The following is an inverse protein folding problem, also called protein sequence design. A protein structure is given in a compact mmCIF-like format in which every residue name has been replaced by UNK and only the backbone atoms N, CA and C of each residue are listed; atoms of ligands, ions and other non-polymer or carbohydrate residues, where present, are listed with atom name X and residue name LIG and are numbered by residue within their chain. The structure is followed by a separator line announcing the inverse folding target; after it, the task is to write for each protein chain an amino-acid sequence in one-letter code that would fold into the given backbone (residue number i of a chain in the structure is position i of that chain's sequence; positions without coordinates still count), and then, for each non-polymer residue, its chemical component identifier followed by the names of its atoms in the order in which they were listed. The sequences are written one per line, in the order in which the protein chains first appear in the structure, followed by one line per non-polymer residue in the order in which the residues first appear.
data_IF_304521256741
#
_entry.id   IF_304521256741
#
_cell.length_a   1.000
_cell.length_b   1.000
_cell.length_c   1.000
_cell.angle_alpha   90.00
_cell.angle_beta   90.00
_cell.angle_gamma   90.00
#
_symmetry.space_group_name_H-M   'P 1'
#
loop_
_entity.id
_entity.type
_entity.pdbx_description
1 polymer ?
#
# COMPACT_ATOMS: atom_id res chain seq x y z
N UNK A 1 -11.01 -18.85 -22.37
CA UNK A 1 -9.58 -19.38 -21.74
C UNK A 1 -10.35 -20.49 -21.70
N UNK A 2 -9.47 -21.95 -21.28
CA UNK A 2 -9.81 -23.13 -20.50
C UNK A 2 -9.88 -23.41 -19.24
N UNK A 3 -10.30 -23.97 -18.27
CA UNK A 3 -9.77 -23.91 -17.05
C UNK A 3 -9.58 -25.51 -17.24
N UNK A 4 -7.88 -25.56 -16.39
CA UNK A 4 -6.71 -26.21 -16.73
C UNK A 4 -6.97 -26.94 -15.15
N UNK A 5 -7.02 -26.55 -14.04
CA UNK A 5 -7.02 -26.86 -12.64
C UNK A 5 -8.06 -26.07 -12.07
N UNK A 6 -8.37 -26.52 -10.43
CA UNK A 6 -8.92 -26.27 -9.44
C UNK A 6 -8.72 -26.33 -8.46
N UNK A 7 -8.10 -25.92 -7.09
CA UNK A 7 -7.87 -26.23 -5.84
C UNK A 7 -8.55 -25.46 -4.75
N UNK A 8 -8.08 -25.86 -3.98
CA UNK A 8 -8.78 -25.08 -2.35
C UNK A 8 -7.88 -24.83 -1.65
N UNK A 9 -7.52 -23.81 -1.50
CA UNK A 9 -6.75 -22.61 -0.69
C UNK A 9 -7.13 -22.70 0.58
N UNK A 10 -6.67 -22.25 1.82
CA UNK A 10 -6.42 -22.90 3.13
C UNK A 10 -7.60 -21.69 3.22
N UNK A 11 -8.39 -21.94 4.55
CA UNK A 11 -9.11 -20.83 4.92
C UNK A 11 -10.76 -21.22 4.74
N UNK A 12 -11.22 -22.49 4.56
CA UNK A 12 -12.26 -22.97 4.14
C UNK A 12 -13.59 -23.35 5.28
N UNK A 13 -14.29 -22.23 4.94
CA UNK A 13 -15.22 -22.57 6.57
C UNK A 13 -16.65 -23.38 6.30
N UNK A 14 -17.07 -23.94 5.54
CA UNK A 14 -17.67 -24.98 5.09
C UNK A 14 -19.11 -24.33 5.07
N UNK A 15 -19.40 -23.67 4.13
CA UNK A 15 -20.80 -22.77 4.49
C UNK A 15 -21.38 -23.89 3.25
N UNK A 16 -21.19 -25.01 2.55
CA UNK A 16 -22.00 -25.61 1.46
C UNK A 16 -22.50 -24.75 0.15
N UNK A 17 -21.75 -23.16 0.03
CA UNK A 17 -22.06 -22.75 -0.97
C UNK A 17 -21.87 -23.83 -2.59
N UNK A 18 -20.20 -24.22 -2.48
CA UNK A 18 -19.69 -24.28 -3.78
C UNK A 18 -20.15 -25.96 -3.93
N UNK A 19 -20.40 -27.04 -3.08
CA UNK A 19 -21.38 -28.26 -3.15
C UNK A 19 -22.82 -28.13 -4.01
N UNK A 20 -23.64 -26.60 -3.10
CA UNK A 20 -24.93 -26.14 -3.92
C UNK A 20 -24.73 -25.78 -5.35
N UNK A 21 -23.35 -25.43 -5.70
CA UNK A 21 -22.85 -24.65 -7.02
C UNK A 21 -22.98 -25.75 -7.87
N UNK A 22 -21.66 -26.44 -7.56
CA UNK A 22 -21.23 -27.61 -8.21
C UNK A 22 -21.15 -28.92 -7.79
N UNK A 23 -22.58 -29.70 -7.32
CA UNK A 23 -22.57 -30.75 -6.12
C UNK A 23 -21.27 -31.94 -6.86
N UNK A 24 -21.43 -32.03 -8.36
CA UNK A 24 -20.57 -32.86 -9.29
C UNK A 24 -19.58 -32.84 -9.26
N UNK A 25 -18.78 -31.63 -8.64
CA UNK A 25 -17.24 -31.33 -8.08
C UNK A 25 -16.64 -31.19 -7.02
N UNK A 26 -17.73 -30.22 -6.34
CA UNK A 26 -16.89 -30.32 -4.64
C UNK A 26 -17.99 -30.91 -3.84
N UNK A 27 -17.14 -31.89 -2.63
CA UNK A 27 -18.04 -32.75 -1.52
C UNK A 27 -17.39 -31.39 -0.09
N UNK A 28 -18.19 -30.82 0.59
CA UNK A 28 -18.44 -30.30 1.65
C UNK A 28 -18.39 -31.50 2.69
N UNK A 29 -17.32 -31.34 3.67
CA UNK A 29 -17.51 -32.07 4.85
C UNK A 29 -17.15 -31.40 6.13
N UNK A 30 -17.23 -31.74 7.33
CA UNK A 30 -17.48 -31.09 8.49
C UNK A 30 -16.02 -30.05 9.15
N UNK A 31 -15.07 -30.83 8.24
CA UNK A 31 -13.46 -29.85 8.86
C UNK A 31 -12.84 -29.13 7.03
N UNK A 32 -13.72 -29.91 6.04
CA UNK A 32 -12.98 -28.47 4.78
C UNK A 32 -13.90 -29.10 3.66
N UNK A 33 -13.68 -28.51 2.30
CA UNK A 33 -14.59 -28.94 0.85
C UNK A 33 -13.34 -29.73 0.26
N UNK A 34 -13.64 -30.87 -0.48
CA UNK A 34 -12.86 -31.46 -1.13
C UNK A 34 -13.43 -31.88 -2.78
N UNK A 35 -12.32 -31.66 -3.72
CA UNK A 35 -13.01 -32.26 -4.57
C UNK A 35 -13.00 -33.82 -5.02
N UNK A 36 -14.02 -33.73 -5.94
CA UNK A 36 -14.23 -35.19 -5.82
C UNK A 36 -13.23 -36.12 -6.99
N UNK A 37 -13.21 -37.19 -6.78
CA UNK A 37 -12.11 -38.02 -7.70
C UNK A 37 -12.59 -38.00 -9.04
N UNK A 38 -13.52 -37.90 -9.06
CA UNK A 38 -14.65 -37.97 -10.61
C UNK A 38 -13.75 -36.69 -11.15
N UNK A 39 -13.85 -35.82 -11.12
CA UNK A 39 -13.18 -34.43 -11.61
C UNK A 39 -11.95 -34.36 -11.74
N UNK A 40 -11.01 -34.95 -11.74
CA UNK A 40 -9.89 -35.02 -11.44
C UNK A 40 -9.02 -36.19 -12.08
N UNK A 41 -8.16 -35.59 -12.97
CA UNK A 41 -7.18 -36.38 -13.93
C UNK A 41 -6.28 -37.75 -13.47
N UNK A 42 -6.24 -37.22 -11.79
CA UNK A 42 -5.20 -38.15 -11.47
C UNK A 42 -6.51 -39.46 -10.28
N UNK A 43 -7.49 -38.99 -10.05
CA UNK A 43 -8.11 -39.49 -9.25
C UNK A 43 -8.44 -39.24 -7.82
N UNK A 44 -7.50 -38.00 -7.41
CA UNK A 44 -7.32 -37.46 -5.55
C UNK A 44 -8.82 -37.08 -4.92
N UNK A 45 -8.95 -37.42 -3.78
CA UNK A 45 -10.13 -36.92 -3.20
C UNK A 45 -9.64 -35.84 -1.97
N UNK A 46 -9.31 -34.79 -2.47
CA UNK A 46 -8.48 -33.89 -1.29
C UNK A 46 -8.81 -32.73 -2.16
N UNK A 47 -8.06 -31.55 -1.42
CA UNK A 47 -8.20 -30.03 -1.64
C UNK A 47 -7.47 -29.64 -3.39
N UNK A 48 -6.57 -30.61 -4.07
CA UNK A 48 -5.71 -30.55 -5.09
C UNK A 48 -4.75 -29.33 -5.07
N UNK A 49 -4.13 -29.27 -3.80
CA UNK A 49 -2.66 -28.72 -3.66
C UNK A 49 -1.70 -28.40 -4.84
N UNK A 50 -1.64 -29.93 -4.91
CA UNK A 50 -0.66 -30.49 -6.31
C UNK A 50 -1.10 -29.39 -7.70
N UNK A 51 -2.42 -29.14 -7.82
CA UNK A 51 -2.97 -28.71 -9.07
C UNK A 51 -3.45 -29.60 -10.30
N UNK A 52 -3.37 -30.91 -9.85
CA UNK A 52 -3.78 -31.90 -10.80
C UNK A 52 -4.73 -31.63 -11.97
N UNK A 53 -4.98 -31.70 -13.02
CA UNK A 53 -5.92 -31.17 -13.90
C UNK A 53 -7.08 -32.11 -13.90
N UNK A 54 -8.32 -31.16 -14.75
CA UNK A 54 -9.80 -31.81 -14.70
C UNK A 54 -9.89 -32.44 -16.00
N UNK A 55 -10.67 -33.58 -15.70
CA UNK A 55 -10.89 -34.62 -16.80
C UNK A 55 -12.03 -33.77 -18.26
N UNK A 56 -11.43 -33.83 -19.46
CA UNK A 56 -12.00 -33.43 -20.15
C UNK A 56 -13.46 -33.20 -20.19
N UNK A 57 -14.07 -34.12 -19.66
CA UNK A 57 -15.58 -34.22 -19.61
C UNK A 57 -16.28 -32.73 -18.88
N UNK A 58 -15.28 -33.04 -17.15
CA UNK A 58 -15.88 -31.31 -16.84
C UNK A 58 -15.31 -30.68 -17.27
N UNK A 59 -14.10 -30.37 -17.90
CA UNK A 59 -13.79 -28.73 -18.62
C UNK A 59 -15.19 -28.65 -19.34
N UNK A 60 -15.63 -29.53 -20.32
CA UNK A 60 -16.21 -29.16 -21.05
C UNK A 60 -17.73 -28.89 -20.65
N UNK A 61 -18.07 -29.33 -20.03
CA UNK A 61 -19.59 -29.44 -19.37
C UNK A 61 -19.91 -29.10 -17.83
N UNK A 62 -19.37 -28.61 -16.82
CA UNK A 62 -19.33 -28.22 -15.68
C UNK A 62 -19.03 -26.97 -15.55
N UNK A 63 -17.74 -26.19 -16.46
CA UNK A 63 -16.89 -24.59 -16.28
C UNK A 63 -17.73 -23.76 -16.26
N UNK A 64 -19.12 -23.43 -15.64
CA UNK A 64 -19.81 -22.71 -15.70
C UNK A 64 -19.65 -22.27 -14.39
N UNK A 65 -20.83 -24.27 -13.74
CA UNK A 65 -20.60 -24.53 -12.35
C UNK A 65 -19.41 -24.17 -11.82
N UNK A 66 -18.32 -24.45 -11.78
CA UNK A 66 -16.82 -24.41 -11.19
C UNK A 66 -16.57 -22.29 -11.39
N UNK A 67 -17.04 -21.66 -11.89
CA UNK A 67 -16.86 -20.62 -11.80
C UNK A 67 -17.32 -19.62 -10.59
N UNK A 68 -18.88 -20.65 -11.22
CA UNK A 68 -20.28 -20.37 -10.08
C UNK A 68 -19.91 -20.57 -8.73
N UNK A 69 -19.78 -22.23 -8.57
CA UNK A 69 -18.77 -21.90 -7.03
C UNK A 69 -18.01 -21.71 -6.30
N UNK A 70 -16.93 -20.99 -7.63
CA UNK A 70 -15.90 -20.04 -6.76
C UNK A 70 -16.22 -18.34 -6.68
N UNK A 71 -17.26 -18.01 -7.57
CA UNK A 71 -17.81 -16.78 -6.72
C UNK A 71 -18.86 -16.62 -5.96
N UNK A 72 -19.33 -17.96 -5.72
CA UNK A 72 -20.08 -18.24 -4.49
C UNK A 72 -19.49 -18.71 -3.07
N UNK A 73 -18.42 -18.47 -3.16
CA UNK A 73 -17.20 -18.89 -2.25
C UNK A 73 -16.90 -17.52 -1.11
N UNK A 74 -17.85 -17.08 0.01
CA UNK A 74 -17.90 -16.10 0.87
C UNK A 74 -16.24 -15.93 1.27
N UNK A 75 -15.34 -16.97 1.20
CA UNK A 75 -13.63 -16.83 1.58
C UNK A 75 -12.92 -16.68 0.76
N UNK A 76 -13.26 -16.61 -0.80
CA UNK A 76 -12.36 -17.08 -1.48
C UNK A 76 -11.54 -18.32 -1.76
N UNK A 77 -11.53 -18.89 -1.55
CA UNK A 77 -11.00 -20.49 -1.51
C UNK A 77 -10.68 -21.05 -2.31
N UNK A 78 -11.58 -20.85 -3.89
CA UNK A 78 -11.83 -21.35 -4.85
C UNK A 78 -10.74 -20.97 -5.79
N UNK A 79 -9.71 -21.32 -6.17
CA UNK A 79 -8.85 -21.02 -6.98
C UNK A 79 -9.02 -21.74 -8.50
N UNK A 80 -9.28 -21.09 -9.71
CA UNK A 80 -9.73 -21.60 -10.81
C UNK A 80 -7.97 -21.25 -11.60
N UNK A 81 -7.46 -22.35 -12.22
CA UNK A 81 -6.20 -22.25 -12.70
C UNK A 81 -6.38 -22.59 -14.31
N UNK A 82 -6.29 -21.51 -15.30
CA UNK A 82 -6.94 -21.71 -16.53
C UNK A 82 -5.30 -21.67 -16.73
N UNK A 83 -5.58 -22.62 -18.10
CA UNK A 83 -4.44 -23.15 -18.95
C UNK A 83 -4.42 -23.34 -20.24
N UNK A 84 -3.47 -23.40 -21.55
CA UNK A 84 -3.57 -23.94 -22.55
C UNK A 84 -3.43 -25.50 -22.49
N UNK A 85 -4.26 -26.63 -22.52
CA UNK A 85 -4.06 -27.80 -22.48
C UNK A 85 -3.29 -28.48 -23.47
N UNK A 86 -2.01 -28.95 -23.25
CA UNK A 86 -1.01 -29.88 -23.69
C UNK A 86 0.69 -29.05 -22.43
N UNK A 87 0.33 -30.48 -21.47
CA UNK A 87 1.58 -30.45 -20.73
C UNK A 87 1.23 -31.61 -19.87
N UNK A 88 1.56 -33.28 -20.24
CA UNK A 88 1.72 -34.27 -19.32
C UNK A 88 2.46 -34.50 -17.82
N UNK A 89 2.62 -35.11 -17.01
CA UNK A 89 3.38 -34.52 -15.68
C UNK A 89 4.69 -35.52 -15.95
N UNK A 90 5.89 -34.51 -15.99
CA UNK A 90 7.20 -35.47 -15.77
C UNK A 90 7.31 -35.79 -14.22
N UNK A 91 7.21 -36.79 -13.98
CA UNK A 91 7.54 -37.85 -12.79
C UNK A 91 9.20 -37.90 -12.72
N UNK A 92 9.75 -38.08 -10.91
CA UNK A 92 10.99 -37.60 -11.01
C UNK A 92 11.65 -38.19 -11.84
N UNK A 93 13.38 -37.46 -11.89
CA UNK A 93 14.34 -38.50 -11.65
C UNK A 93 15.73 -37.49 -11.01
N UNK A 94 16.54 -38.35 -10.82
CA UNK A 94 17.74 -37.88 -10.02
C UNK A 94 18.92 -38.16 -10.81
N UNK A 95 19.57 -36.60 -10.37
CA UNK A 95 20.65 -36.35 -10.76
C UNK A 95 22.12 -36.07 -11.78
N UNK A 96 22.14 -35.06 -12.16
CA UNK A 96 24.08 -34.88 -12.76
C UNK A 96 24.22 -33.75 -12.53
N UNK A 97 25.15 -33.17 -12.15
CA UNK A 97 25.98 -32.22 -11.65
C UNK A 97 26.63 -31.40 -13.16
N UNK A 98 26.91 -30.05 -12.91
CA UNK A 98 28.08 -29.00 -13.52
C UNK A 98 27.67 -28.55 -14.62
N UNK A 99 28.33 -27.38 -15.23
CA UNK A 99 28.93 -26.18 -14.35
C UNK A 99 28.05 -24.91 -13.94
N UNK A 100 28.47 -24.12 -13.34
CA UNK A 100 28.11 -22.52 -13.07
C UNK A 100 28.77 -21.82 -14.60
N UNK A 101 27.50 -20.95 -15.10
CA UNK A 101 28.33 -19.65 -15.72
C UNK A 101 28.26 -18.84 -14.37
N UNK A 102 29.63 -18.31 -14.34
CA UNK A 102 29.56 -16.87 -13.56
C UNK A 102 29.19 -15.63 -14.33
N UNK A 103 29.47 -14.57 -13.93
CA UNK A 103 28.44 -13.83 -14.56
C UNK A 103 29.70 -12.69 -16.38
N UNK A 104 28.74 -12.09 -16.83
CA UNK A 104 29.69 -10.72 -16.81
C UNK A 104 28.87 -9.24 -16.06
N UNK A 105 29.26 -8.80 -15.81
CA UNK A 105 28.72 -7.19 -15.12
C UNK A 105 28.07 -6.88 -15.87
N UNK A 106 26.99 -6.63 -15.00
CA UNK A 106 25.88 -5.84 -14.96
C UNK A 106 26.20 -4.30 -14.96
N UNK A 107 26.74 -2.81 -15.89
CA UNK A 107 27.33 -2.00 -15.04
C UNK A 107 26.04 -1.16 -14.57
N UNK A 108 27.21 -0.43 -13.41
CA UNK A 108 26.29 0.27 -12.71
C UNK A 108 25.42 0.87 -13.12
N UNK A 109 23.87 1.23 -13.38
CA UNK A 109 23.12 2.35 -13.61
C UNK A 109 23.55 3.42 -12.43
N UNK A 110 23.88 4.36 -12.54
CA UNK A 110 23.74 5.40 -12.25
C UNK A 110 22.26 5.94 -11.76
N UNK A 111 22.21 5.93 -10.62
CA UNK A 111 20.46 6.29 -10.80
C UNK A 111 20.19 8.10 -10.29
N UNK A 112 20.70 8.68 -11.75
CA UNK A 112 20.35 10.18 -11.64
C UNK A 112 18.99 10.36 -11.08
N UNK A 113 18.66 11.10 -10.05
CA UNK A 113 17.88 11.99 -9.64
C UNK A 113 16.04 11.93 -10.28
N UNK A 114 15.56 10.70 -11.25
CA UNK A 114 14.83 11.02 -12.31
C UNK A 114 13.45 9.40 -12.12
N UNK A 115 14.02 8.66 -11.44
CA UNK A 115 13.59 7.74 -11.17
C UNK A 115 13.09 6.77 -9.96
N UNK A 116 12.78 8.10 -8.84
CA UNK A 116 11.87 7.97 -7.86
C UNK A 116 10.65 6.61 -8.13
N UNK A 117 9.95 6.69 -9.27
CA UNK A 117 9.01 5.46 -9.81
C UNK A 117 9.26 4.16 -9.34
N UNK A 118 10.46 3.83 -10.64
CA UNK A 118 11.17 2.96 -10.72
C UNK A 118 11.62 2.23 -9.11
N UNK A 119 12.06 3.06 -8.22
CA UNK A 119 12.65 2.50 -7.04
C UNK A 119 11.45 2.04 -6.25
N UNK A 120 10.87 2.49 -6.73
CA UNK A 120 9.14 2.07 -5.44
C UNK A 120 8.42 1.32 -6.46
N UNK A 121 8.65 1.21 -7.87
CA UNK A 121 7.80 -0.12 -8.35
C UNK A 121 8.47 -0.95 -9.01
N UNK A 122 9.66 -1.21 -9.18
CA UNK A 122 10.81 -2.23 -9.48
C UNK A 122 11.35 -3.26 -8.30
N UNK A 123 11.89 -4.43 -8.50
CA UNK A 123 11.99 -5.38 -8.02
C UNK A 123 11.57 -6.02 -6.90
N UNK A 124 12.03 -6.22 -5.67
CA UNK A 124 11.50 -7.01 -4.35
C UNK A 124 11.25 -5.66 -3.43
N UNK A 125 9.97 -5.45 -3.68
CA UNK A 125 9.14 -4.80 -2.26
C UNK A 125 8.58 -5.45 -1.29
N UNK A 126 9.03 -6.27 -1.05
CA UNK A 126 8.19 -7.49 0.21
C UNK A 126 9.19 -6.36 1.64
N UNK A 127 8.46 -6.78 2.67
CA UNK A 127 8.01 -5.99 3.96
C UNK A 127 7.62 -6.85 5.03
N UNK A 128 8.61 -6.90 5.89
CA UNK A 128 7.64 -7.95 7.05
C UNK A 128 7.74 -6.76 8.09
N UNK A 129 6.59 -6.81 9.10
CA UNK A 129 6.42 -6.32 10.20
C UNK A 129 6.17 -7.48 11.21
N UNK A 130 6.46 -7.75 12.22
CA UNK A 130 6.78 -8.84 13.24
C UNK A 130 6.39 -8.04 14.50
N UNK A 131 5.39 -8.57 15.30
CA UNK A 131 4.86 -7.80 16.70
C UNK A 131 4.78 -8.95 17.65
N UNK A 132 5.29 -8.56 18.80
CA UNK A 132 5.01 -8.78 20.31
C UNK A 132 3.80 -7.86 20.87
N UNK A 133 3.04 -8.54 21.25
CA UNK A 133 1.72 -8.07 21.91
C UNK A 133 1.17 -8.90 22.76
N UNK A 134 0.46 -8.44 24.12
CA UNK A 134 0.31 -9.00 24.81
C UNK A 134 -1.72 -8.46 25.11
N UNK A 135 -2.19 -7.55 24.99
CA UNK A 135 -2.82 -6.97 25.10
C UNK A 135 -3.66 -6.25 23.40
N UNK A 136 -2.85 -6.24 22.24
CA UNK A 136 -3.00 -6.26 21.05
C UNK A 136 -2.63 -4.78 20.54
N UNK A 137 -2.25 -4.24 21.28
CA UNK A 137 -1.84 -2.80 21.32
C UNK A 137 -0.89 -2.60 19.65
N UNK A 138 0.15 -3.62 19.67
CA UNK A 138 1.48 -3.56 18.93
C UNK A 138 0.54 -4.17 17.57
N UNK A 139 -0.32 -5.35 18.01
CA UNK A 139 -0.90 -6.55 16.90
C UNK A 139 -1.41 -5.08 15.89
N UNK A 140 -2.29 -4.13 16.66
CA UNK A 140 -2.92 -3.02 15.78
C UNK A 140 -2.17 -2.38 15.12
N UNK A 141 -1.23 -1.44 15.83
CA UNK A 141 -0.17 -0.65 15.02
C UNK A 141 0.42 -1.30 14.01
N UNK A 142 0.66 -2.52 13.88
CA UNK A 142 1.20 -3.38 12.99
C UNK A 142 0.76 -3.66 11.96
N UNK A 143 -1.18 -3.83 12.25
CA UNK A 143 -1.67 -3.84 10.98
C UNK A 143 -2.04 -2.33 10.33
N UNK A 144 -2.26 -1.39 11.28
CA UNK A 144 -2.37 0.13 10.44
C UNK A 144 -0.92 0.67 9.69
N UNK A 145 0.21 0.27 10.49
CA UNK A 145 1.37 0.32 9.31
C UNK A 145 1.05 -0.56 8.23
N UNK A 146 0.82 -1.57 8.26
CA UNK A 146 1.12 -2.50 6.94
C UNK A 146 0.06 -2.00 6.06
N UNK A 147 -1.39 -1.43 6.53
CA UNK A 147 -2.01 -0.91 5.37
C UNK A 147 -1.11 0.86 5.15
N UNK A 148 -0.57 1.27 5.84
CA UNK A 148 0.08 2.25 5.11
C UNK A 148 1.29 2.48 4.69
N UNK A 149 1.92 1.27 4.06
CA UNK A 149 2.77 0.96 3.73
C UNK A 149 2.95 0.90 2.15
N UNK A 150 1.05 0.54 1.88
CA UNK A 150 1.01 0.07 0.41
C UNK A 150 1.20 1.77 -0.13
N UNK A 151 0.95 2.83 0.73
CA UNK A 151 1.62 4.52 -0.30
C UNK A 151 2.43 4.68 -0.43
N UNK A 152 3.61 3.86 0.14
CA UNK A 152 4.75 3.79 0.01
C UNK A 152 5.36 2.93 -1.58
N UNK A 153 4.25 2.23 -2.09
CA UNK A 153 4.86 1.29 -2.49
C UNK A 153 5.81 -0.11 -1.87
N UNK A 154 4.91 -0.16 -0.49
CA UNK A 154 5.44 -1.53 0.18
C UNK A 154 4.58 -2.71 -0.02
N UNK A 155 5.25 -3.89 -0.77
CA UNK A 155 4.23 -5.47 -0.41
C UNK A 155 4.70 -5.82 1.29
N UNK A 156 3.57 -5.78 2.13
CA UNK A 156 3.88 -5.50 3.27
C UNK A 156 2.93 -7.21 4.21
N UNK A 157 3.82 -7.84 5.02
CA UNK A 157 3.07 -9.17 5.35
C UNK A 157 3.55 -8.77 6.95
N UNK A 158 2.25 -9.11 8.10
CA UNK A 158 2.27 -8.73 8.91
C UNK A 158 2.26 -10.43 10.10
N UNK A 159 3.30 -10.39 10.83
CA UNK A 159 3.51 -11.69 11.55
C UNK A 159 3.42 -11.78 12.41
N UNK A 160 2.68 -12.52 13.23
CA UNK A 160 2.87 -12.81 14.29
C UNK A 160 4.21 -13.36 15.15
N UNK A 161 4.73 -13.16 16.31
CA UNK A 161 5.97 -13.38 16.50
C UNK A 161 5.74 -15.21 17.26
N UNK A 162 4.86 -15.65 17.35
CA UNK A 162 4.40 -16.83 18.13
C UNK A 162 4.29 -17.52 16.63
N UNK A 163 5.35 -18.54 16.72
CA UNK A 163 5.58 -19.93 15.53
C UNK A 163 5.89 -18.68 14.10
N UNK A 164 6.37 -17.89 14.31
CA UNK A 164 7.65 -17.32 13.09
C UNK A 164 9.14 -17.99 13.01
N UNK A 165 9.30 -18.63 11.58
CA UNK A 165 10.63 -19.19 11.81
C UNK A 165 11.32 -18.11 11.81
N UNK A 166 12.78 -17.80 12.66
CA UNK A 166 13.25 -16.88 12.44
C UNK A 166 14.29 -17.44 11.29
N UNK A 167 14.67 -18.39 10.84
CA UNK A 167 15.83 -19.29 9.44
C UNK A 167 14.91 -18.32 8.21
N UNK A 168 14.02 -17.72 8.68
CA UNK A 168 13.75 -17.03 6.90
C UNK A 168 14.48 -15.66 7.32
N UNK A 169 14.43 -14.96 8.41
CA UNK A 169 15.36 -13.39 8.26
C UNK A 169 16.21 -12.99 7.28
N UNK A 170 17.07 -14.01 7.21
CA UNK A 170 18.10 -13.59 6.23
C UNK A 170 17.87 -13.39 4.72
N UNK A 171 16.67 -13.98 4.59
CA UNK A 171 15.93 -13.93 3.02
C UNK A 171 15.32 -12.33 3.26
N UNK A 172 14.91 -11.46 3.73
CA UNK A 172 13.87 -10.46 4.16
C UNK A 172 15.08 -8.99 4.23
N UNK A 173 14.81 -8.31 3.14
CA UNK A 173 15.76 -7.14 3.22
C UNK A 173 15.05 -6.32 4.35
N UNK A 174 13.60 -6.08 4.48
CA UNK A 174 12.69 -4.77 5.05
C UNK A 174 12.09 -5.77 6.29
N UNK A 175 12.86 -4.88 7.68
CA UNK A 175 11.70 -6.24 9.12
C UNK A 175 11.63 -4.92 9.42
N UNK A 176 10.59 -4.30 9.96
CA UNK A 176 10.12 -3.67 11.37
C UNK A 176 9.79 -4.53 12.49
N UNK A 177 10.03 -4.06 13.64
CA UNK A 177 9.59 -4.97 15.02
C UNK A 177 8.89 -3.82 16.07
N UNK A 178 7.26 -4.38 16.02
CA UNK A 178 6.84 -3.61 17.18
C UNK A 178 6.45 -4.37 18.21
N UNK A 179 6.93 -4.03 18.97
CA UNK A 179 6.87 -4.94 20.36
C UNK A 179 6.42 -4.25 21.64
N UNK A 180 5.63 -4.78 22.66
CA UNK A 180 5.12 -4.14 24.04
C UNK A 180 5.97 -4.61 24.86
N UNK A 181 6.66 -4.01 26.06
CA UNK A 181 7.04 -4.42 26.99
C UNK A 181 6.19 -5.23 28.55
N UNK A 182 6.35 -6.64 28.78
CA UNK A 182 5.39 -7.20 30.24
C UNK A 182 6.12 -7.19 31.25
N UNK A 183 5.61 -7.79 32.22
CA UNK A 183 5.90 -7.62 33.44
C UNK A 183 7.00 -6.95 34.46
N UNK A 184 8.21 -7.49 34.26
CA UNK A 184 9.53 -6.92 34.72
C UNK A 184 10.57 -6.64 33.55
N UNK A 185 9.87 -6.16 32.75
CA UNK A 185 10.95 -5.73 31.49
C UNK A 185 10.92 -7.11 30.59
N UNK A 186 9.46 -8.10 30.50
CA UNK A 186 10.22 -9.39 29.64
C UNK A 186 9.38 -9.04 28.55
N UNK A 187 9.32 -10.11 27.32
CA UNK A 187 9.19 -10.17 26.15
C UNK A 187 7.58 -10.42 26.47
N UNK A 188 6.34 -9.90 25.72
CA UNK A 188 4.95 -10.70 25.44
C UNK A 188 5.13 -11.97 25.17
N UNK A 189 3.98 -13.20 25.56
CA UNK A 189 3.87 -14.58 25.44
C UNK A 189 4.30 -14.73 24.37
N UNK A 190 3.97 -13.74 23.10
CA UNK A 190 3.99 -14.51 21.57
C UNK A 190 5.30 -13.99 21.10
N UNK A 191 6.20 -13.67 22.00
CA UNK A 191 7.68 -13.01 21.50
C UNK A 191 8.67 -14.21 21.86
N UNK A 192 8.40 -14.45 23.15
CA UNK A 192 9.25 -15.32 23.92
C UNK A 192 9.91 -16.32 23.32
N UNK A 193 9.44 -17.33 22.64
CA UNK A 193 10.01 -18.41 21.80
C UNK A 193 11.46 -17.87 20.98
N UNK A 194 10.53 -17.07 20.06
CA UNK A 194 11.70 -16.33 19.23
C UNK A 194 12.57 -15.47 19.56
N UNK A 195 12.04 -14.71 20.78
CA UNK A 195 13.25 -14.33 21.35
C UNK A 195 14.33 -15.21 21.73
N UNK A 196 13.80 -15.92 22.12
CA UNK A 196 15.18 -17.26 22.81
C UNK A 196 15.90 -17.93 21.85
N UNK A 197 14.94 -18.14 20.29
CA UNK A 197 15.86 -18.75 19.11
C UNK A 197 16.73 -17.83 19.13
N UNK A 198 16.44 -16.52 19.16
CA UNK A 198 16.91 -15.04 18.22
C UNK A 198 18.54 -14.61 19.21
N UNK A 199 18.00 -14.75 20.45
CA UNK A 199 19.04 -14.85 21.35
C UNK A 199 20.06 -16.29 21.48
N UNK A 200 19.94 -17.54 20.97
CA UNK A 200 20.74 -18.33 20.85
C UNK A 200 22.17 -18.04 20.07
N UNK A 201 23.29 -18.52 20.31
CA UNK A 201 24.42 -19.02 19.47
C UNK A 201 24.26 -19.24 18.24
N UNK A 202 23.27 -20.26 17.85
CA UNK A 202 22.96 -20.48 16.60
C UNK A 202 22.16 -19.42 15.99
N UNK A 203 21.75 -18.49 16.48
CA UNK A 203 20.61 -17.41 15.56
C UNK A 203 21.46 -16.92 14.24
N UNK A 204 20.79 -17.13 13.00
CA UNK A 204 21.48 -16.62 11.73
C UNK A 204 21.96 -15.17 11.62
N UNK A 205 22.92 -14.62 11.09
CA UNK A 205 23.34 -13.53 10.58
C UNK A 205 22.44 -12.63 9.23
N UNK A 206 22.07 -11.09 9.82
CA UNK A 206 21.41 -10.75 8.80
C UNK A 206 22.12 -9.41 8.11
N UNK A 207 23.59 -9.86 7.50
CA UNK A 207 24.02 -8.74 6.94
C UNK A 207 23.16 -7.64 5.98
N UNK A 208 22.01 -8.19 4.72
CA UNK A 208 21.32 -7.66 4.34
C UNK A 208 20.10 -7.09 4.48
N UNK A 209 20.08 -7.16 5.75
CA UNK A 209 18.40 -7.08 6.82
C UNK A 209 18.44 -5.32 6.80
N UNK A 210 17.78 -4.65 6.63
CA UNK A 210 17.64 -3.50 7.01
C UNK A 210 16.19 -3.25 8.28
N UNK A 211 16.60 -2.88 9.04
CA UNK A 211 15.48 -3.06 9.95
C UNK A 211 14.67 -1.64 11.14
N UNK A 212 13.71 -1.22 11.58
CA UNK A 212 13.43 -0.49 12.94
C UNK A 212 12.79 -0.94 13.77
N UNK A 213 12.56 -0.52 15.26
CA UNK A 213 11.93 -0.85 16.04
C UNK A 213 11.13 0.28 16.79
N UNK A 214 9.53 0.12 16.97
CA UNK A 214 9.06 0.24 17.92
C UNK A 214 8.73 -0.29 18.93
N UNK A 215 8.52 0.19 20.31
CA UNK A 215 8.82 -0.08 21.30
C UNK A 215 7.40 0.34 22.17
N UNK A 216 7.03 -0.37 22.85
CA UNK A 216 5.83 0.52 23.56
C UNK A 216 5.91 -0.24 25.34
N UNK A 217 5.80 0.64 25.83
CA UNK A 217 6.04 0.94 27.46
C UNK A 217 5.00 1.42 28.21
N UNK A 218 5.68 1.53 29.26
CA UNK A 218 4.61 2.61 30.15
C UNK A 218 5.87 3.18 31.67
N UNK A 219 6.14 4.45 31.43
CA UNK A 219 7.09 4.89 32.37
C UNK A 219 7.16 5.02 33.68
N UNK A 220 6.31 4.10 33.90
CA UNK A 220 5.80 4.12 35.73
C UNK A 220 6.31 3.01 35.87
N UNK A 221 6.67 1.55 35.14
CA UNK A 221 7.94 1.02 35.12
C UNK A 221 9.38 0.80 35.44
N UNK A 222 10.13 -0.01 36.26
CA UNK A 222 11.34 0.34 35.88
C UNK A 222 11.94 -0.11 34.98
N UNK A 223 11.77 -0.89 34.04
CA UNK A 223 11.98 -1.50 32.70
C UNK A 223 11.44 -1.13 31.61
N UNK A 224 11.55 0.52 31.63
CA UNK A 224 10.39 1.37 30.37
C UNK A 224 11.07 0.44 29.07
N UNK A 225 10.10 0.01 28.42
CA UNK A 225 10.34 -0.61 26.82
C UNK A 225 11.43 -1.45 26.64
N UNK A 226 11.94 -2.04 27.47
CA UNK A 226 12.87 -3.13 27.88
C UNK A 226 12.95 -4.22 26.89
N UNK A 227 11.59 -4.51 26.26
CA UNK A 227 11.48 -5.88 25.27
C UNK A 227 12.12 -5.16 23.56
N UNK A 228 11.39 -3.82 23.85
CA UNK A 228 11.77 -3.40 22.57
C UNK A 228 13.16 -2.94 22.10
N UNK A 229 14.10 -2.66 23.21
CA UNK A 229 15.05 -2.27 23.36
C UNK A 229 16.09 -3.81 23.10
N UNK A 230 16.11 -4.59 23.33
CA UNK A 230 16.40 -6.03 23.67
C UNK A 230 16.26 -6.31 21.96
N UNK A 231 15.17 -6.32 21.21
CA UNK A 231 15.24 -6.82 19.86
C UNK A 231 16.09 -5.67 19.03
N UNK A 232 16.03 -4.19 19.51
CA UNK A 232 16.86 -3.61 18.82
C UNK A 232 18.54 -4.09 18.82
N UNK A 233 18.55 -4.28 19.83
CA UNK A 233 20.62 -4.69 20.61
C UNK A 233 20.61 -5.42 19.54
N UNK A 234 19.81 -7.08 19.59
CA UNK A 234 20.11 -8.12 19.23
C UNK A 234 19.65 -8.30 17.60
N UNK A 235 19.13 -7.44 16.79
CA UNK A 235 19.09 -7.87 15.30
C UNK A 235 20.25 -6.63 14.82
N UNK A 236 21.07 -6.04 15.48
CA UNK A 236 22.19 -5.21 15.29
C UNK A 236 23.28 -6.34 15.43
N UNK A 237 22.90 -6.80 16.51
CA UNK A 237 24.61 -7.94 17.22
C UNK A 237 24.07 -9.06 16.08
N UNK A 238 23.46 -9.05 15.40
CA UNK A 238 22.84 -10.10 14.21
C UNK A 238 23.54 -9.66 12.61
N UNK A 239 23.85 -8.31 13.05
CA UNK A 239 24.24 -7.88 11.97
C UNK A 239 23.30 -6.89 10.59
N UNK A 240 22.14 -7.05 11.12
CA UNK A 240 21.52 -6.08 10.65
C UNK A 240 21.87 -4.55 10.67
N UNK A 241 21.09 -3.75 9.54
CA UNK A 241 21.32 -2.39 9.86
C UNK A 241 20.70 -1.99 9.67
N UNK A 242 20.54 -0.67 10.87
CA UNK A 242 19.29 0.00 11.67
C UNK A 242 19.27 1.50 10.86
N UNK A 243 17.85 1.29 10.17
CA UNK A 243 18.44 2.67 9.46
C UNK A 243 17.45 3.93 10.34
N UNK A 244 16.18 3.44 10.65
CA UNK A 244 15.68 4.31 11.57
C UNK A 244 15.90 4.05 13.25
N UNK A 245 16.26 5.22 14.37
CA UNK A 245 16.23 5.27 15.78
C UNK A 245 15.48 4.42 16.19
N UNK A 246 15.01 3.72 16.89
CA UNK A 246 14.17 2.90 17.85
C UNK A 246 13.60 3.91 18.74
N UNK A 247 12.22 3.68 18.27
CA UNK A 247 11.47 5.24 18.99
C UNK A 247 10.52 4.11 20.47
N UNK A 248 10.91 4.67 21.84
CA UNK A 248 10.46 4.49 23.12
C UNK A 248 9.52 4.58 23.15
N UNK A 249 7.65 4.11 22.98
CA UNK A 249 6.46 4.91 23.66
C UNK A 249 6.23 4.87 24.96
N UNK A 250 5.18 5.73 25.39
CA UNK A 250 4.98 5.42 26.71
C UNK A 250 3.15 5.30 25.85
N UNK A 251 2.18 4.89 27.08
CA UNK A 251 0.92 4.80 27.61
C UNK A 251 0.24 5.53 26.66
N UNK A 252 0.51 6.66 26.39
CA UNK A 252 -0.07 7.21 24.75
C UNK A 252 0.80 7.46 23.74
N UNK A 253 0.73 6.04 23.03
CA UNK A 253 1.79 6.09 21.74
C UNK A 253 1.31 6.34 20.52
N UNK A 254 0.23 6.46 20.50
CA UNK A 254 -0.72 6.77 18.87
C UNK A 254 0.02 8.37 18.11
N UNK A 255 0.53 9.28 18.88
CA UNK A 255 1.30 10.74 18.73
C UNK A 255 2.84 9.93 17.60
N UNK A 256 3.49 9.16 18.90
CA UNK A 256 5.25 8.88 18.70
C UNK A 256 5.16 7.81 17.69
N UNK A 257 4.29 6.91 17.72
CA UNK A 257 4.31 5.35 16.87
C UNK A 257 3.86 6.46 15.35
N UNK A 258 2.71 7.37 15.11
CA UNK A 258 2.74 7.40 14.20
C UNK A 258 3.76 8.75 13.21
N UNK A 259 4.44 9.43 14.29
CA UNK A 259 5.46 10.27 13.25
C UNK A 259 6.88 8.88 13.17
N UNK A 260 6.73 7.72 14.28
CA UNK A 260 8.02 6.99 13.45
C UNK A 260 7.50 5.76 12.51
N UNK A 261 6.23 5.83 12.21
CA UNK A 261 5.86 5.21 11.28
C UNK A 261 6.00 5.99 9.50
N UNK A 262 5.74 7.48 9.63
CA UNK A 262 6.71 8.36 8.64
C UNK A 262 7.58 8.14 7.85
N UNK A 263 8.55 8.16 9.34
CA UNK A 263 10.17 7.78 8.82
C UNK A 263 10.34 6.10 8.77
N UNK A 264 10.05 5.59 8.98
CA UNK A 264 10.32 4.11 9.13
C UNK A 264 9.84 3.57 7.91
N UNK A 265 8.59 3.77 7.41
CA UNK A 265 8.02 3.43 5.95
C UNK A 265 8.75 4.09 4.88
N UNK A 266 9.35 5.57 4.93
CA UNK A 266 9.57 5.95 3.82
C UNK A 266 11.12 5.31 3.79
N UNK A 267 11.83 5.45 4.75
CA UNK A 267 13.25 4.79 5.44
C UNK A 267 13.55 3.75 4.17
N UNK A 268 12.43 2.95 4.30
CA UNK A 268 12.08 1.14 4.08
C UNK A 268 12.04 1.03 2.69
N UNK A 269 10.82 2.38 2.34
CA UNK A 269 10.39 2.53 1.00
C UNK A 269 12.28 2.82 -0.38
N UNK A 270 12.71 3.40 0.50
CA UNK A 270 14.35 3.99 -0.19
C UNK A 270 15.26 2.88 0.02
N UNK A 271 14.81 1.50 0.61
CA UNK A 271 15.73 0.19 0.21
C UNK A 271 15.11 -0.35 -1.01
N UNK A 272 15.90 -0.55 -1.83
CA UNK A 272 16.10 -0.83 -3.30
C UNK A 272 15.79 -2.41 -3.48
N UNK A 273 14.97 -2.99 -4.73
CA UNK A 273 14.77 -4.98 -4.85
C UNK A 273 16.01 -5.40 -4.57
N UNK A 274 17.30 -5.01 -4.16
CA UNK A 274 18.48 -5.21 -4.17
C UNK A 274 19.10 -5.28 -2.29
N UNK A 275 18.22 -4.70 -1.86
CA UNK A 275 18.66 -4.44 -0.46
C UNK A 275 19.69 -2.95 0.03
N UNK A 276 19.88 -2.55 -1.47
CA UNK A 276 20.93 -1.13 -1.15
C UNK A 276 19.55 0.02 -1.00
N UNK A 277 20.03 0.64 0.75
CA UNK A 277 19.26 1.98 0.78
C UNK A 277 20.02 3.16 0.26
N UNK A 278 19.08 3.79 -0.36
CA UNK A 278 19.15 5.37 -1.06
C UNK A 278 18.82 6.25 0.04
N UNK A 279 19.47 7.10 0.57
CA UNK A 279 19.44 7.51 1.55
C UNK A 279 18.92 9.32 1.51
N UNK A 280 19.23 9.61 -0.44
CA UNK A 280 19.00 10.66 -0.99
C UNK A 280 17.27 10.83 -1.52
N UNK A 281 16.86 9.81 -1.60
CA UNK A 281 15.11 9.27 -2.59
C UNK A 281 14.68 9.52 -0.80
N UNK A 282 14.32 9.03 0.64
CA UNK A 282 14.31 9.39 1.57
C UNK A 282 12.84 10.41 1.84
N UNK A 283 13.18 12.06 1.47
CA UNK A 283 12.40 13.35 1.99
C UNK A 283 11.93 13.32 0.53
N UNK A 284 11.77 12.37 -0.88
CA UNK A 284 11.50 12.79 -1.96
C UNK A 284 10.23 11.68 -1.73
N UNK A 285 10.18 10.49 -1.45
CA UNK A 285 9.64 9.51 -0.63
C UNK A 285 8.05 10.17 0.04
N UNK A 286 8.92 11.03 1.27
CA UNK A 286 7.89 11.25 2.16
C UNK A 286 6.96 12.81 1.51
N UNK A 287 7.47 13.59 0.59
CA UNK A 287 6.46 14.39 -0.50
C UNK A 287 5.77 13.96 -0.93
N UNK A 288 6.08 12.74 -1.66
CA UNK A 288 5.07 12.21 -2.61
C UNK A 288 3.97 11.73 -1.57
N UNK A 289 4.29 10.90 -0.95
CA UNK A 289 3.54 10.29 0.68
C UNK A 289 2.17 11.33 0.82
N UNK A 290 2.80 12.45 1.88
CA UNK A 290 1.93 13.62 1.90
C UNK A 290 1.19 14.35 1.02
N UNK A 291 1.56 14.02 0.17
CA UNK A 291 1.22 14.19 -1.57
C UNK A 291 -0.56 13.47 -2.03
N UNK A 292 -0.39 11.92 -1.63
CA UNK A 292 -1.19 10.87 -1.64
C UNK A 292 -1.84 11.19 -0.96
N UNK A 293 -1.21 10.99 0.34
CA UNK A 293 -2.58 11.12 1.57
C UNK A 293 -3.75 12.59 1.38
N UNK A 294 -2.98 13.25 0.97
CA UNK A 294 -4.37 14.31 0.50
C UNK A 294 -5.17 13.72 -0.38
N UNK A 295 -4.83 12.66 -1.53
CA UNK A 295 -5.83 12.12 -2.19
C UNK A 295 -6.29 10.76 -1.41
N UNK A 296 -6.91 10.82 -0.44
CA UNK A 296 -7.90 9.50 0.03
C UNK A 296 -7.86 9.33 1.67
N UNK A 297 -9.11 9.61 2.21
CA UNK A 297 -9.34 9.38 3.58
C UNK A 297 -9.50 7.51 3.55
N UNK A 298 -8.74 7.01 3.75
CA UNK A 298 -8.64 5.55 3.50
C UNK A 298 -9.85 5.53 4.88
N UNK A 299 -11.16 5.23 5.02
CA UNK A 299 -11.87 4.60 6.00
C UNK A 299 -11.38 3.41 6.81
N UNK A 300 -12.07 2.90 7.38
CA UNK A 300 -11.52 1.86 8.50
C UNK A 300 -11.61 0.38 7.60
N UNK A 301 -12.82 0.74 6.74
CA UNK A 301 -13.31 -0.38 5.97
C UNK A 301 -12.79 -0.98 4.48
N UNK A 302 -11.46 -1.09 5.02
CA UNK A 302 -10.59 -1.45 3.35
C UNK A 302 -11.53 -1.24 1.89
N UNK A 303 -12.24 -0.07 1.76
CA UNK A 303 -12.45 0.49 0.83
C UNK A 303 -11.33 1.34 0.15
N UNK A 304 -10.82 0.58 -0.77
CA UNK A 304 -9.80 1.81 -1.85
C UNK A 304 -10.35 2.02 -2.59
N UNK A 305 -10.54 3.77 -2.85
CA UNK A 305 -11.37 4.20 -3.92
C UNK A 305 -10.40 3.93 -5.19
N UNK A 306 -10.97 3.55 -5.91
CA UNK A 306 -10.79 3.35 -7.24
C UNK A 306 -10.12 4.75 -7.79
N UNK A 307 -8.91 4.43 -8.40
CA UNK A 307 -8.42 5.61 -9.20
C UNK A 307 -9.15 5.95 -10.34
N UNK A 308 -9.87 7.63 -10.61
CA UNK A 308 -10.83 7.23 -11.42
C UNK A 308 -10.00 8.44 -12.71
N UNK A 309 -9.66 7.34 -13.80
CA UNK A 309 -8.86 7.77 -14.55
C UNK A 309 -10.03 8.49 -15.62
N UNK A 310 -10.06 10.07 -16.70
CA UNK A 310 -11.05 10.62 -17.50
C UNK A 310 -10.10 10.72 -18.46
N UNK A 311 -10.51 11.17 -19.72
CA UNK A 311 -9.88 11.79 -20.82
C UNK A 311 -9.65 12.73 -20.88
N UNK A 312 -8.50 13.19 -21.10
CA UNK A 312 -7.51 14.56 -21.94
C UNK A 312 -8.64 15.72 -22.40
N UNK A 313 -9.93 16.98 -21.84
CA UNK A 313 -10.01 17.42 -22.36
C UNK A 313 -9.40 18.82 -22.08
N UNK A 314 -10.07 19.56 -23.66
CA UNK A 314 -9.19 21.00 -23.55
C UNK A 314 -10.14 21.81 -22.32
N UNK A 315 -9.49 22.64 -21.70
CA UNK A 315 -9.93 23.55 -21.00
C UNK A 315 -9.44 24.63 -21.18
N UNK A 316 -10.39 26.01 -20.89
CA UNK A 316 -10.19 27.38 -21.00
C UNK A 316 -10.35 28.10 -19.96
N UNK A 317 -9.58 28.09 -19.16
CA UNK A 317 -9.17 28.72 -17.52
C UNK A 317 -9.49 30.24 -17.84
N UNK A 318 -10.25 31.20 -17.32
CA UNK A 318 -9.99 32.45 -17.08
C UNK A 318 -10.13 33.17 -15.77
N UNK A 319 -9.01 33.33 -15.16
CA UNK A 319 -8.75 33.47 -13.46
C UNK A 319 -8.83 35.00 -13.23
N UNK A 320 -9.31 35.29 -12.65
CA UNK A 320 -9.40 36.53 -11.54
C UNK A 320 -8.16 37.14 -11.21
N UNK A 321 -7.65 38.35 -11.33
CA UNK A 321 -5.96 38.83 -11.37
C UNK A 321 -6.27 40.25 -10.52
N UNK A 322 -5.69 40.93 -9.31
CA UNK A 322 -5.79 42.27 -8.78
C UNK A 322 -4.50 42.67 -8.72
N UNK A 323 -4.02 43.58 -8.65
CA UNK A 323 -3.01 43.91 -8.05
C UNK A 323 -3.33 45.44 -7.50
N UNK A 324 -2.63 44.58 -5.85
CA UNK A 324 -2.95 45.41 -4.43
C UNK A 324 -2.41 47.02 -4.83
N UNK A 325 -1.50 47.09 -5.46
CA UNK A 325 -0.31 48.39 -5.80
C UNK A 325 -1.34 49.45 -6.66
N UNK A 326 -1.74 49.04 -7.60
CA UNK A 326 -2.61 49.57 -8.62
C UNK A 326 -4.25 49.77 -8.27
N UNK A 327 -4.73 49.16 -7.34
CA UNK A 327 -5.66 48.91 -6.93
C UNK A 327 -6.64 48.68 -8.32
N UNK A 328 -6.10 47.48 -9.55
CA UNK A 328 -6.76 47.55 -10.67
C UNK A 328 -7.02 45.96 -10.78
N UNK A 329 -8.18 45.74 -11.19
CA UNK A 329 -8.45 44.02 -11.46
C UNK A 329 -8.54 43.96 -13.12
N UNK A 330 -8.31 42.92 -13.15
CA UNK A 330 -7.63 42.22 -15.04
C UNK A 330 -8.26 40.62 -14.76
N UNK A 331 -8.31 40.13 -16.00
CA UNK A 331 -8.61 38.62 -16.15
C UNK A 331 -7.56 38.30 -17.44
N UNK A 332 -6.53 37.19 -16.51
CA UNK A 332 -5.56 36.45 -17.67
C UNK A 332 -6.54 34.65 -17.97
N UNK A 333 -6.04 34.50 -19.03
CA UNK A 333 -6.85 33.40 -19.58
C UNK A 333 -5.98 32.16 -20.04
N UNK A 334 -5.98 30.83 -20.34
CA UNK A 334 -5.03 29.94 -20.39
C UNK A 334 -5.73 28.85 -21.33
N UNK A 335 -5.24 27.95 -22.18
CA UNK A 335 -5.93 27.41 -22.90
C UNK A 335 -4.88 25.64 -22.61
N UNK A 336 -5.37 24.54 -22.01
CA UNK A 336 -4.63 23.63 -21.24
C UNK A 336 -5.36 22.53 -21.77
N UNK A 337 -4.75 21.27 -21.88
CA UNK A 337 -5.47 20.10 -21.90
C UNK A 337 -5.09 19.28 -20.51
N UNK A 338 -6.19 18.93 -20.01
CA UNK A 338 -5.62 18.70 -18.51
C UNK A 338 -6.76 17.21 -18.36
N UNK A 339 -6.34 16.22 -17.94
CA UNK A 339 -7.62 14.93 -17.35
C UNK A 339 -8.70 15.65 -16.84
N UNK A 340 -10.02 14.76 -17.48
CA UNK A 340 -10.99 15.50 -16.67
C UNK A 340 -11.36 15.01 -15.57
N UNK A 341 -10.80 14.31 -14.92
CA UNK A 341 -10.57 13.59 -13.40
C UNK A 341 -10.39 14.50 -12.13
N UNK A 342 -8.86 15.24 -13.05
CA UNK A 342 -8.11 16.37 -12.17
C UNK A 342 -9.40 17.54 -11.28
N UNK A 343 -8.95 17.45 -9.94
CA UNK A 343 -9.46 18.92 -9.51
C UNK A 343 -9.55 20.52 -9.82
N UNK A 344 -10.14 21.12 -9.81
CA UNK A 344 -10.31 22.23 -9.79
C UNK A 344 -8.89 23.17 -9.34
N UNK A 345 -8.43 22.75 -8.29
CA UNK A 345 -7.58 22.92 -7.48
C UNK A 345 -5.91 22.45 -7.99
N UNK A 346 -5.68 21.58 -8.50
CA UNK A 346 -4.86 20.91 -9.45
C UNK A 346 -4.63 21.65 -10.33
N UNK A 347 -5.83 22.16 -11.06
CA UNK A 347 -5.56 22.77 -12.38
C UNK A 347 -4.84 24.19 -12.00
N UNK A 348 -5.40 24.58 -11.02
CA UNK A 348 -4.23 25.83 -10.46
C UNK A 348 -3.22 25.42 -10.17
N UNK A 349 -2.66 24.72 -9.60
CA UNK A 349 -1.19 24.47 -9.22
C UNK A 349 -0.76 23.95 -10.37
N UNK A 350 -1.14 23.50 -11.54
CA UNK A 350 -0.45 23.56 -12.29
C UNK A 350 -0.59 24.47 -13.46
N UNK A 351 -1.54 25.03 -13.48
CA UNK A 351 -1.15 26.49 -14.14
C UNK A 351 -0.11 27.60 -13.83
N UNK A 352 0.22 27.45 -12.11
CA UNK A 352 0.95 28.38 -11.26
C UNK A 352 2.13 27.64 -11.46
N UNK A 353 2.60 25.93 -11.93
CA UNK A 353 3.89 25.38 -12.20
C UNK A 353 4.75 25.72 -13.66
N UNK A 354 3.10 25.66 -14.18
CA UNK A 354 3.61 25.58 -15.69
C UNK A 354 4.01 26.84 -16.77
N UNK A 355 3.00 27.92 -16.52
CA UNK A 355 2.30 29.03 -17.31
C UNK A 355 2.52 30.28 -16.63
N UNK A 356 2.19 30.30 -14.89
CA UNK A 356 2.37 31.23 -14.40
C UNK A 356 2.85 31.35 -12.73
N UNK A 357 4.22 31.30 -12.30
CA UNK A 357 4.51 31.13 -10.68
C UNK A 357 3.79 32.11 -10.04
N UNK A 358 3.69 33.58 -10.41
CA UNK A 358 2.66 34.45 -10.42
C UNK A 358 1.60 34.62 -9.44
N UNK A 359 0.85 33.67 -10.46
CA UNK A 359 -0.34 33.27 -9.62
C UNK A 359 -0.61 32.94 -8.31
N UNK A 360 -1.65 33.40 -7.37
CA UNK A 360 -1.40 33.79 -6.10
C UNK A 360 -3.29 32.79 -5.86
N UNK A 361 -2.91 32.03 -5.15
CA UNK A 361 -4.55 31.74 -4.36
C UNK A 361 -4.38 30.62 -3.11
N UNK A 362 -5.77 30.95 -2.57
CA UNK A 362 -5.18 29.80 -1.07
C UNK A 362 -4.89 28.60 -1.53
N UNK A 363 -4.23 28.02 -1.14
CA UNK A 363 -3.39 26.29 -1.34
C UNK A 363 -3.79 25.56 -0.83
N UNK A 364 -4.25 24.33 -0.27
CA UNK A 364 -4.74 23.53 1.14
C UNK A 364 -4.77 22.07 0.52
N UNK A 365 -5.09 21.39 1.41
CA UNK A 365 -5.82 19.78 1.39
C UNK A 365 -7.02 20.15 0.00
N UNK A 366 -7.76 18.79 -0.38
CA UNK A 366 -8.53 18.91 -1.07
C UNK A 366 -10.13 19.15 -0.17
N UNK A 367 -10.23 19.18 0.96
CA UNK A 367 -11.17 19.39 1.50
C UNK A 367 -11.26 20.70 2.27
N UNK A 368 -10.10 21.28 2.25
CA UNK A 368 -9.77 22.61 3.11
C UNK A 368 -10.87 23.73 2.76
N UNK A 369 -11.94 24.35 3.72
CA UNK A 369 -12.82 25.03 3.30
C UNK A 369 -12.84 26.60 3.29
N UNK A 370 -11.34 26.72 3.63
CA UNK A 370 -10.58 27.88 3.36
C UNK A 370 -9.76 28.44 2.39
N UNK A 371 -10.09 27.38 0.93
CA UNK A 371 -9.40 27.17 -0.32
C UNK A 371 -10.87 28.09 -1.23
N UNK A 372 -12.50 27.75 -0.44
CA UNK A 372 -13.25 28.28 -1.63
C UNK A 372 -13.23 29.39 -2.61
N UNK A 373 -13.76 28.91 -3.71
CA UNK A 373 -13.50 29.90 -4.94
C UNK A 373 -15.33 30.07 -5.53
N UNK A 374 -14.94 30.88 -6.51
CA UNK A 374 -16.26 31.12 -7.64
C UNK A 374 -15.67 30.38 -9.05
N UNK A 375 -16.33 29.41 -9.45
CA UNK A 375 -16.28 28.92 -10.10
C UNK A 375 -17.90 29.20 -11.52
N UNK A 376 -17.82 29.60 -12.55
CA UNK A 376 -19.05 29.94 -13.38
C UNK A 376 -20.01 30.79 -12.58
N UNK A 377 -20.01 31.40 -11.25
CA UNK A 377 -20.32 31.45 -10.17
C UNK A 377 -20.81 31.11 -9.47
N UNK A 378 -20.75 29.69 -9.79
CA UNK A 378 -21.25 28.92 -8.31
C UNK A 378 -19.83 28.94 -7.69
N UNK A 379 -20.51 28.83 -5.73
CA UNK A 379 -18.96 28.51 -5.04
C UNK A 379 -18.49 27.13 -4.79
N UNK A 380 -17.67 26.95 -4.62
CA UNK A 380 -17.19 25.41 -4.97
C UNK A 380 -15.45 25.47 -4.14
N UNK A 381 -15.64 24.21 -3.21
CA UNK A 381 -14.03 23.50 -2.87
C UNK A 381 -13.45 23.47 -4.09
N UNK A 382 -12.36 24.12 -4.39
CA UNK A 382 -12.03 23.53 -5.67
C UNK A 382 -11.28 22.23 -5.96
N UNK A 383 -10.48 21.96 -4.78
CA UNK A 383 -10.16 20.27 -4.78
C UNK A 383 -10.80 19.35 -4.37
N UNK A 384 -12.23 19.16 -3.81
CA UNK A 384 -13.07 18.28 -4.46
C UNK A 384 -14.21 18.45 -5.69
N UNK A 385 -14.02 18.99 -6.20
CA UNK A 385 -14.61 19.11 -7.58
C UNK A 385 -13.66 18.91 -8.75
N UNK A 386 -14.10 17.51 -9.55
CA UNK A 386 -13.67 17.65 -11.25
C UNK A 386 -14.21 18.74 -12.15
N UNK A 387 -12.86 18.51 -12.83
CA UNK A 387 -12.86 19.46 -14.31
C UNK A 387 -13.80 19.17 -14.89
N UNK A 388 -14.67 17.71 -15.32
CA UNK A 388 -15.35 16.95 -16.01
C UNK A 388 -17.04 17.47 -15.32
N UNK A 389 -16.80 17.60 -13.87
CA UNK A 389 -17.94 17.63 -13.40
C UNK A 389 -18.51 19.01 -12.90
N UNK A 390 -17.37 20.44 -12.73
CA UNK A 390 -17.53 21.88 -12.52
C UNK A 390 -18.56 22.67 -13.56
N UNK A 391 -18.29 21.95 -14.73
CA UNK A 391 -19.04 22.66 -16.38
C UNK A 391 -19.63 21.72 -17.14
N UNK A 392 -20.54 21.95 -17.56
CA UNK A 392 -21.02 20.97 -19.03
C UNK A 392 -19.54 21.54 -20.34
N UNK A 393 -19.26 20.48 -20.32
CA UNK A 393 -18.23 20.35 -22.06
C UNK A 393 -19.16 20.94 -23.23
N UNK A 394 -19.10 21.56 -23.87
CA UNK A 394 -19.74 22.49 -25.33
C UNK A 394 -18.52 22.42 -26.14
N UNK A 395 -18.88 22.16 -27.10
CA UNK A 395 -17.83 22.21 -28.49
C UNK A 395 -16.36 21.83 -27.92
N UNK A 396 -16.48 20.40 -27.41
CA UNK A 396 -15.17 19.53 -27.27
C UNK A 396 -14.57 20.64 -26.30
N UNK A 397 -14.66 21.91 -25.35
CA UNK A 397 -14.25 22.18 -24.80
C UNK A 397 -14.98 22.52 -22.71
N UNK A 398 -14.10 22.84 -21.90
CA UNK A 398 -14.88 23.15 -20.82
C UNK A 398 -14.52 24.36 -20.77
N UNK A 399 -15.31 25.37 -20.71
CA UNK A 399 -15.14 27.00 -20.14
C UNK A 399 -14.98 26.89 -18.17
N UNK A 400 -14.23 27.61 -17.92
CA UNK A 400 -14.26 27.88 -16.35
C UNK A 400 -13.60 29.10 -15.96
N UNK A 401 -14.79 30.68 -15.16
CA UNK A 401 -14.29 31.49 -14.93
C UNK A 401 -14.15 31.59 -14.05
N UNK A 402 -12.87 31.37 -13.23
CA UNK A 402 -12.30 31.31 -11.94
C UNK A 402 -12.57 32.84 -11.33
N UNK A 403 -13.45 33.26 -10.22
CA UNK A 403 -13.54 34.21 -9.49
C UNK A 403 -12.92 34.22 -7.84
N UNK A 404 -12.58 35.20 -7.08
CA UNK A 404 -12.61 35.25 -5.83
C UNK A 404 -14.39 34.91 -5.11
N UNK A 405 -14.07 34.79 -4.12
CA UNK A 405 -15.31 34.18 -3.31
C UNK A 405 -15.87 35.67 -3.52
N UNK A 406 -17.55 36.24 -3.70
CA UNK A 406 -18.10 37.03 -3.77
C UNK A 406 -18.44 37.51 -2.07
N UNK A 407 -17.99 38.72 -2.20
CA UNK A 407 -18.45 39.58 -0.76
C UNK A 407 -17.21 39.72 0.36
N UNK A 408 -16.04 39.09 -0.25
CA UNK A 408 -14.93 39.00 0.18
C UNK A 408 -13.63 40.02 -0.33
N UNK A 409 -12.87 40.45 0.88
CA UNK A 409 -11.85 41.72 0.20
C UNK A 409 -10.87 40.72 -0.36
N UNK A 410 -10.68 41.38 -1.75
CA UNK A 410 -9.54 40.44 -2.23
C UNK A 410 -8.04 40.92 -2.20
N UNK A 411 -7.17 40.53 -1.25
CA UNK A 411 -5.96 40.51 -1.09
C UNK A 411 -4.67 40.53 -2.69
N UNK A 412 -4.85 39.22 -3.18
CA UNK A 412 -4.12 39.53 -4.74
C UNK A 412 -4.91 37.86 -5.10
N UNK A 413 -5.19 38.28 -6.87
CA UNK A 413 -5.70 37.57 -7.46
C UNK A 413 -6.62 36.51 -6.76
N UNK A 414 -6.76 34.88 -6.81
CA UNK A 414 -8.05 34.29 -6.08
C UNK A 414 -7.55 34.60 -4.47
N UNK A 415 -7.03 34.99 -3.60
CA UNK A 415 -6.82 35.54 -2.33
C UNK A 415 -7.42 36.10 -1.88
N UNK A 416 -8.65 35.67 -1.19
CA UNK A 416 -9.60 36.73 -0.30
C UNK A 416 -9.24 36.88 1.06
N UNK A 417 -9.32 38.36 1.91
CA UNK A 417 -9.44 37.60 3.55
C UNK A 417 -10.62 37.62 3.68
N UNK A 418 -10.70 36.76 5.00
CA UNK A 418 -11.95 35.80 5.66
C UNK A 418 -12.59 36.62 6.46
N UNK A 419 -11.52 38.01 7.24
CA UNK A 419 -12.19 38.35 8.13
C UNK A 419 -12.57 39.87 8.05
N UNK A 420 -13.34 40.23 6.90
CA UNK A 420 -13.91 41.45 6.81
C UNK A 420 -15.14 41.77 7.46
N UNK A 421 -15.35 42.24 8.50
CA UNK A 421 -16.56 43.06 8.98
C UNK A 421 -16.14 42.15 10.88
N UNK A 422 -16.08 42.93 11.85
CA UNK A 422 -16.66 44.63 12.25
C UNK A 422 -17.90 45.04 11.47
#
# INVERSE_FOLDING_TARGET
MVIFSVFIDEGCIVCDACEEAAPDIFEVTEDTCFIKPDARLDGGYNRNIDKSGLKPEVVSSLSDDIFDAADACPVDVIIVVEGTGEEEPEEAEEVALEPEQEAAPEQPVEISGDDLESLLTAGDRKMSILFGSQSGNSEELAAKFAKRASDYGLDTTVHDMDGFDLSTLPGMKRVLIICSTWGEGEMPDNAEELWLQASADSAPKLPDVSFSVLALGDTSYEFYCESGKDWDVRLQQMGATRLVERVDCDVDYDSAAAVWAIDALAVMAAVDGNGQFHEDQVEAIKDRVSGAAAAGAAGEDGFTVPETTAEIIQVEISIFRYDPVSATTGKDTWVCALPGHMSVLESLRVLKETHDGTLTFRDGTSDDPTTAISVNGRLILPGSIRLDSVAPIRDGGLRLRIEPLPAFDVVRDLVVDHWPLE
#
